data_IF_333127757176
#
_entry.id   IF_333127757176
#
_cell.length_a   1.000
_cell.length_b   1.000
_cell.length_c   1.000
_cell.angle_alpha   90.00
_cell.angle_beta   90.00
_cell.angle_gamma   90.00
#
_symmetry.space_group_name_H-M   'P 1'
#
loop_
_entity.id
_entity.type
_entity.pdbx_description
1 polymer ?
#
# COMPACT_ATOMS: atom_id res chain seq x y z
N UNK A 1 10.83 -9.10 -10.34
CA UNK A 1 11.81 -9.04 -12.01
C UNK A 1 12.19 -7.79 -12.19
N UNK A 2 13.21 -7.70 -13.06
CA UNK A 2 14.07 -6.58 -13.28
C UNK A 2 14.24 -5.94 -14.78
N UNK A 3 13.71 -4.95 -14.93
CA UNK A 3 13.44 -4.21 -16.14
C UNK A 3 15.02 -3.81 -17.06
N UNK A 4 15.23 -3.98 -17.99
CA UNK A 4 16.12 -4.11 -18.52
C UNK A 4 16.43 -2.28 -19.49
N UNK A 5 15.54 -2.27 -19.67
CA UNK A 5 15.60 -1.03 -20.74
C UNK A 5 13.85 -0.37 -19.87
N UNK A 6 14.20 1.64 -20.10
CA UNK A 6 12.92 1.80 -20.30
C UNK A 6 12.73 2.28 -21.39
N UNK A 7 11.50 3.40 -21.49
CA UNK A 7 11.19 3.64 -22.87
C UNK A 7 12.03 4.91 -23.82
N UNK A 8 12.53 5.54 -22.99
CA UNK A 8 13.79 6.63 -22.81
C UNK A 8 15.24 5.85 -23.45
N UNK A 9 15.30 4.60 -22.88
CA UNK A 9 16.74 3.95 -23.36
C UNK A 9 16.82 3.81 -24.70
N UNK A 10 15.22 3.49 -24.91
CA UNK A 10 14.82 2.84 -26.65
C UNK A 10 14.78 3.83 -27.70
N UNK A 11 14.41 4.82 -26.94
CA UNK A 11 14.13 6.51 -27.76
C UNK A 11 15.63 6.74 -28.00
N UNK A 12 16.51 7.01 -27.02
CA UNK A 12 17.48 7.23 -27.32
C UNK A 12 18.71 6.24 -28.08
N UNK A 13 18.28 5.05 -28.40
CA UNK A 13 19.32 3.86 -28.62
C UNK A 13 19.70 4.19 -30.28
N UNK A 14 20.83 4.77 -30.83
CA UNK A 14 21.29 4.56 -31.55
C UNK A 14 21.93 2.58 -31.68
N UNK A 15 22.06 2.46 -33.45
CA UNK A 15 22.45 1.47 -33.90
C UNK A 15 23.80 1.85 -34.97
N UNK A 16 24.65 0.78 -34.41
CA UNK A 16 25.44 0.91 -35.67
C UNK A 16 25.22 0.24 -36.80
N UNK A 17 25.56 0.98 -38.50
CA UNK A 17 25.28 0.88 -39.32
C UNK A 17 26.30 -0.22 -40.06
N UNK A 18 25.50 -1.59 -40.72
CA UNK A 18 26.76 -2.53 -41.42
C UNK A 18 26.34 -2.43 -42.87
N UNK A 19 27.16 -3.15 -43.87
CA UNK A 19 27.05 -3.50 -45.12
C UNK A 19 25.81 -4.16 -45.49
N UNK A 20 25.05 -4.97 -44.55
CA UNK A 20 23.59 -5.56 -44.90
C UNK A 20 23.33 -5.20 -43.45
N UNK A 21 21.56 -4.86 -43.16
CA UNK A 21 21.02 -4.90 -42.65
C UNK A 21 19.53 -3.95 -42.61
N UNK A 22 18.97 -4.37 -41.45
CA UNK A 22 17.37 -3.79 -41.36
C UNK A 22 17.27 -2.25 -42.28
N UNK A 23 15.74 -2.15 -42.34
CA UNK A 23 15.59 -0.76 -42.74
C UNK A 23 15.47 0.15 -41.54
N UNK A 24 16.60 1.42 -41.73
CA UNK A 24 16.21 1.99 -40.55
C UNK A 24 14.47 2.76 -40.33
N UNK A 25 14.32 2.62 -40.91
CA UNK A 25 12.41 3.48 -41.20
C UNK A 25 11.28 2.50 -40.84
N UNK A 26 11.93 1.43 -40.96
CA UNK A 26 11.08 -0.16 -40.93
C UNK A 26 11.54 -0.30 -38.94
N UNK A 27 12.70 -0.30 -38.97
CA UNK A 27 13.04 -0.47 -37.15
C UNK A 27 12.83 0.92 -36.43
N UNK A 28 12.57 2.12 -37.25
CA UNK A 28 12.00 3.07 -36.14
C UNK A 28 10.69 3.39 -35.96
N UNK A 29 9.97 2.92 -36.62
CA UNK A 29 8.33 2.87 -37.17
C UNK A 29 8.16 1.87 -35.72
N UNK A 30 8.82 0.10 -35.90
CA UNK A 30 8.77 -0.93 -34.62
C UNK A 30 9.13 -0.59 -33.76
N UNK A 31 10.16 0.25 -33.42
CA UNK A 31 10.32 0.93 -31.92
C UNK A 31 9.32 2.19 -31.15
N UNK A 32 8.98 2.58 -32.27
CA UNK A 32 7.89 3.62 -32.06
C UNK A 32 6.69 2.48 -30.94
N UNK A 33 6.25 1.79 -31.80
CA UNK A 33 5.34 0.84 -31.19
C UNK A 33 5.73 0.37 -29.69
N UNK A 34 7.15 -0.38 -29.30
CA UNK A 34 7.64 -0.73 -28.32
C UNK A 34 7.61 -0.16 -27.46
N UNK A 35 8.23 1.79 -28.07
CA UNK A 35 8.07 2.47 -26.80
C UNK A 35 6.44 2.88 -25.88
N UNK A 36 5.22 2.71 -27.03
CA UNK A 36 4.08 2.98 -26.79
C UNK A 36 3.48 2.42 -25.59
N UNK A 37 4.05 1.27 -26.20
CA UNK A 37 3.76 -0.54 -25.24
C UNK A 37 4.12 -0.36 -24.10
N UNK A 38 5.45 0.09 -23.74
CA UNK A 38 6.25 0.27 -22.43
C UNK A 38 5.83 1.67 -21.85
N UNK A 39 5.75 2.34 -22.29
CA UNK A 39 4.87 3.45 -21.48
C UNK A 39 4.00 3.05 -20.94
N UNK A 40 2.76 2.24 -21.64
CA UNK A 40 1.37 2.09 -21.40
C UNK A 40 1.85 1.05 -20.42
N UNK A 41 2.66 0.14 -20.45
CA UNK A 41 2.82 -1.17 -19.37
C UNK A 41 3.07 -0.23 -18.24
N UNK A 42 3.97 0.34 -18.14
CA UNK A 42 4.73 1.44 -16.87
C UNK A 42 3.47 2.22 -16.73
N UNK A 43 2.33 2.94 -17.01
CA UNK A 43 1.17 3.22 -16.50
C UNK A 43 0.30 2.31 -15.95
N UNK A 44 -0.05 1.24 -16.34
CA UNK A 44 -0.69 0.24 -15.54
C UNK A 44 -0.09 -0.70 -14.35
N UNK A 45 1.13 -0.57 -14.71
CA UNK A 45 1.53 -0.84 -13.27
C UNK A 45 1.71 -0.09 -12.02
N UNK A 46 2.00 1.42 -12.24
CA UNK A 46 2.02 2.23 -11.75
C UNK A 46 0.49 2.71 -11.02
N UNK A 47 -0.60 2.48 -11.67
CA UNK A 47 -2.19 2.25 -11.47
C UNK A 47 -2.68 0.97 -10.61
N UNK A 48 -2.30 -0.07 -10.40
CA UNK A 48 -2.06 -1.34 -10.16
C UNK A 48 -1.27 -1.27 -8.57
N UNK A 49 -0.43 -0.83 -8.46
CA UNK A 49 0.46 -0.84 -7.42
C UNK A 49 -0.29 0.56 -6.62
N UNK A 50 -0.92 1.72 -7.02
CA UNK A 50 -2.23 2.02 -6.02
C UNK A 50 -2.99 1.39 -5.65
N UNK A 51 -3.60 0.95 -6.71
CA UNK A 51 -4.67 0.24 -6.08
C UNK A 51 -4.42 -1.01 -4.98
N UNK A 52 -3.34 -2.04 -5.35
CA UNK A 52 -3.07 -2.95 -4.17
C UNK A 52 -2.53 -1.94 -2.80
N UNK A 53 -2.30 -0.14 -2.89
CA UNK A 53 -1.38 0.74 -1.92
C UNK A 53 -2.98 0.37 -1.13
N UNK A 54 -3.33 1.12 -1.82
CA UNK A 54 -5.13 1.42 -1.18
C UNK A 54 -5.79 0.41 -0.39
N UNK A 55 -5.92 -0.94 -1.11
CA UNK A 55 -6.36 -1.77 -0.11
C UNK A 55 -5.62 -2.48 0.79
N UNK A 56 -4.40 -2.55 0.83
CA UNK A 56 -3.71 -2.88 1.53
C UNK A 56 -3.75 -1.59 2.94
N UNK A 57 -4.21 -0.79 2.88
CA UNK A 57 -4.69 0.33 3.53
C UNK A 57 -5.78 0.03 4.25
N UNK A 58 -6.72 -0.48 3.46
CA UNK A 58 -8.05 -0.41 3.87
C UNK A 58 -8.29 -2.17 4.60
N UNK A 59 -7.32 -3.08 4.28
CA UNK A 59 -7.27 -4.13 4.79
C UNK A 59 -6.66 -3.71 6.35
N UNK A 60 -5.57 -2.61 6.69
CA UNK A 60 -5.38 -2.75 7.84
C UNK A 60 -5.87 -1.59 8.58
N UNK A 61 -7.03 -0.86 8.22
CA UNK A 61 -8.03 -0.29 9.26
C UNK A 61 -8.61 -1.41 9.65
N UNK A 62 -9.76 -2.36 8.45
CA UNK A 62 -10.22 -2.90 9.03
C UNK A 62 -10.39 -4.20 10.30
N UNK A 63 -9.12 -4.30 11.07
CA UNK A 63 -9.24 -4.94 12.32
C UNK A 63 -9.05 -4.04 13.52
N UNK A 64 -9.50 -2.75 12.75
CA UNK A 64 -9.31 -1.59 14.23
C UNK A 64 -10.71 -1.66 14.30
N UNK A 65 -11.63 -1.57 13.87
CA UNK A 65 -12.86 -1.44 13.67
C UNK A 65 -13.90 -2.80 13.80
N UNK A 66 -13.43 -3.67 13.63
CA UNK A 66 -13.35 -5.23 14.22
C UNK A 66 -13.63 -5.28 15.48
N UNK A 67 -12.11 -4.71 16.22
CA UNK A 67 -11.66 -4.61 17.70
C UNK A 67 -13.14 -4.20 18.57
N UNK A 68 -13.87 -3.25 17.65
CA UNK A 68 -14.68 -2.42 18.06
C UNK A 68 -15.96 -3.26 17.72
N UNK A 69 -16.41 -4.15 17.11
CA UNK A 69 -17.41 -4.74 16.92
C UNK A 69 -17.79 -6.17 17.91
N UNK A 70 -16.94 -6.48 19.07
CA UNK A 70 -17.08 -7.60 19.50
C UNK A 70 -19.19 -7.58 20.65
N UNK A 71 -19.57 -8.09 20.61
CA UNK A 71 -20.95 -7.77 21.10
C UNK A 71 -20.19 -7.38 22.42
N UNK A 72 -21.13 -6.37 22.98
CA UNK A 72 -20.27 -5.93 24.04
C UNK A 72 -20.23 -7.02 25.14
N UNK A 73 -18.89 -7.62 25.47
CA UNK A 73 -18.45 -8.49 26.64
C UNK A 73 -19.31 -7.28 27.93
N UNK A 74 -20.49 -7.75 28.09
CA UNK A 74 -20.61 -7.21 29.29
C UNK A 74 -19.47 -7.28 30.37
N UNK A 75 -18.66 -8.44 29.82
CA UNK A 75 -17.94 -8.74 31.03
C UNK A 75 -16.20 -7.80 30.72
N UNK A 76 -16.30 -7.22 30.12
CA UNK A 76 -14.96 -6.61 29.86
C UNK A 76 -15.42 -4.84 30.15
N UNK A 77 -16.58 -4.39 30.11
CA UNK A 77 -16.88 -3.40 30.51
C UNK A 77 -17.17 -3.06 31.91
N UNK A 78 -18.32 -4.31 32.40
CA UNK A 78 -17.96 -4.28 34.00
C UNK A 78 -16.95 -4.45 34.63
N UNK A 79 -15.69 -5.26 33.84
CA UNK A 79 -14.39 -5.36 34.76
C UNK A 79 -14.00 -3.77 34.58
N UNK A 80 -14.17 -2.71 33.53
CA UNK A 80 -13.43 -1.32 33.46
C UNK A 80 -14.08 -0.72 34.31
N UNK A 81 -15.37 -1.51 34.51
CA UNK A 81 -16.20 -0.04 35.56
C UNK A 81 -16.29 -0.27 37.09
N UNK A 82 -15.82 -1.67 37.48
CA UNK A 82 -15.53 -2.30 38.65
C UNK A 82 -14.08 -1.40 39.18
N UNK A 83 -13.14 -1.67 38.38
CA UNK A 83 -11.55 -0.93 38.11
C UNK A 83 -11.55 0.25 38.61
N UNK A 84 -12.71 1.06 37.44
CA UNK A 84 -12.85 2.58 37.97
C UNK A 84 -13.49 3.14 39.35
N UNK A 85 -14.69 2.07 40.04
CA UNK A 85 -15.77 2.42 40.87
C UNK A 85 -14.35 1.87 42.33
N UNK A 86 -12.86 1.16 42.25
CA UNK A 86 -12.33 0.55 43.05
C UNK A 86 -11.44 1.51 43.01
N UNK A 87 -11.07 2.47 41.92
CA UNK A 87 -10.15 3.51 41.83
C UNK A 87 -10.69 4.93 42.74
N UNK A 88 -11.91 4.80 42.51
CA UNK A 88 -12.74 6.26 42.94
C UNK A 88 -12.92 5.53 44.33
N UNK A 89 -13.23 4.38 44.79
CA UNK A 89 -13.37 4.05 46.59
C UNK A 89 -12.51 4.46 47.15
N UNK A 90 -11.06 3.50 46.20
CA UNK A 90 -9.58 3.89 46.98
C UNK A 90 -9.09 5.80 47.44
N UNK A 91 -9.70 6.25 46.11
CA UNK A 91 -9.26 7.77 46.05
C UNK A 91 -10.32 8.62 47.33
N UNK A 92 -11.51 8.05 47.80
CA UNK A 92 -12.71 8.48 48.49
C UNK A 92 -12.53 8.04 49.69
N UNK A 93 -12.03 6.62 50.32
CA UNK A 93 -12.24 5.86 51.37
C UNK A 93 -10.79 5.68 51.48
N UNK A 94 -9.53 5.92 50.82
CA UNK A 94 -8.32 5.70 50.92
C UNK A 94 -7.42 6.30 52.48
N UNK A 95 -8.35 7.65 52.66
CA UNK A 95 -8.07 8.71 54.07
C UNK A 95 -9.20 8.36 55.33
N UNK A 96 -9.68 7.06 55.19
CA UNK A 96 -10.83 6.25 56.20
C UNK A 96 -10.53 5.09 56.12
N UNK A 97 -9.69 4.25 55.56
CA UNK A 97 -9.38 3.17 55.90
C UNK A 97 -8.22 2.16 56.51
N UNK A 98 -7.87 3.89 56.76
CA UNK A 98 -6.45 3.79 58.29
C UNK A 98 -6.63 4.76 59.18
N UNK A 99 -7.86 5.04 59.49
CA UNK A 99 -7.76 5.56 61.13
C UNK A 99 -8.46 4.78 61.92
#
# INVERSE_FOLDING_TARGET
MEFKLKASDILEKEFKTGLRGYNQEEVDVFLDDIIQDYEAFEKRLAQLQLENKKLTEQLEELPKRTQAAAPPQTGATNFDILKRLSHLEKHVFGSKLYE
#
